data_IF_776901852487
#
_entry.id   IF_776901852487
#
_cell.length_a   1.000
_cell.length_b   1.000
_cell.length_c   1.000
_cell.angle_alpha   90.00
_cell.angle_beta   90.00
_cell.angle_gamma   90.00
#
_symmetry.space_group_name_H-M   'P 1'
#
loop_
_entity.id
_entity.type
_entity.pdbx_description
1 polymer ?
#
# COMPACT_ATOMS: atom_id res chain seq x y z
N UNK A 1 -12.17 -27.62 9.36
CA UNK A 1 -11.30 -26.76 9.66
C UNK A 1 -10.05 -25.96 8.79
N UNK A 2 -10.24 -25.20 8.19
CA UNK A 2 -9.11 -24.61 7.28
C UNK A 2 -8.24 -23.48 8.11
N UNK A 3 -7.06 -23.93 8.08
CA UNK A 3 -6.21 -22.64 8.47
C UNK A 3 -5.69 -21.85 7.47
N UNK A 4 -6.25 -20.71 7.67
CA UNK A 4 -6.05 -19.69 6.90
C UNK A 4 -4.63 -18.50 7.52
N UNK A 5 -3.65 -19.00 6.36
CA UNK A 5 -1.87 -19.15 6.78
C UNK A 5 -2.09 -17.82 7.26
N UNK A 6 -1.72 -17.53 8.59
CA UNK A 6 -1.34 -15.93 9.04
C UNK A 6 -0.16 -15.11 8.36
N UNK A 7 0.41 -14.28 8.20
CA UNK A 7 1.21 -13.14 7.51
C UNK A 7 2.67 -13.96 8.10
N UNK A 8 3.68 -14.13 7.21
CA UNK A 8 4.56 -14.18 7.31
C UNK A 8 5.19 -13.38 8.47
N UNK A 9 6.08 -14.15 9.19
CA UNK A 9 6.74 -13.24 10.71
C UNK A 9 7.84 -12.22 9.88
N UNK A 10 7.28 -11.19 9.31
CA UNK A 10 8.63 -9.98 9.28
C UNK A 10 9.14 -9.67 10.18
N UNK A 11 10.51 -9.59 10.46
CA UNK A 11 11.19 -9.88 10.85
C UNK A 11 11.14 -8.29 11.43
N UNK A 12 11.18 -7.69 13.01
CA UNK A 12 10.52 -6.52 13.37
C UNK A 12 11.26 -5.34 13.09
N UNK A 13 11.84 -4.50 12.12
CA UNK A 13 12.33 -3.50 11.39
C UNK A 13 12.46 -2.34 12.93
N UNK A 14 14.01 -2.29 12.77
CA UNK A 14 14.43 -1.36 14.16
C UNK A 14 13.72 -0.12 14.11
N UNK A 15 13.77 0.84 14.93
CA UNK A 15 12.75 2.12 14.72
C UNK A 15 13.05 3.01 13.68
N UNK A 16 14.53 2.97 13.34
CA UNK A 16 15.42 4.18 12.44
C UNK A 16 15.15 3.37 10.97
N UNK A 17 14.79 2.04 10.63
CA UNK A 17 14.50 1.67 10.12
C UNK A 17 12.90 1.92 9.09
N UNK A 18 12.46 2.02 9.98
CA UNK A 18 11.06 2.61 9.84
C UNK A 18 10.79 4.14 9.87
N UNK A 19 12.21 4.87 10.20
CA UNK A 19 11.83 6.27 9.94
C UNK A 19 12.33 6.50 8.25
N UNK A 20 12.99 5.87 8.08
CA UNK A 20 13.98 6.00 6.74
C UNK A 20 12.69 5.53 5.58
N UNK A 21 11.64 4.61 5.41
CA UNK A 21 10.74 4.08 4.69
C UNK A 21 8.87 4.97 4.52
N UNK A 22 8.75 5.13 3.24
CA UNK A 22 7.83 5.73 2.79
C UNK A 22 6.57 4.99 2.83
N UNK A 23 5.41 5.82 3.48
CA UNK A 23 4.60 5.47 3.38
C UNK A 23 3.19 6.03 1.92
N UNK A 24 2.75 4.54 1.70
CA UNK A 24 1.39 4.48 0.14
C UNK A 24 0.54 4.60 0.50
N UNK A 25 -0.91 4.89 -0.11
CA UNK A 25 -2.17 4.85 -0.12
C UNK A 25 -2.25 4.63 -1.68
N UNK A 26 -2.44 3.18 -2.45
CA UNK A 26 -3.25 2.64 -3.32
C UNK A 26 -4.42 2.42 -3.39
N UNK A 27 -5.25 2.66 -4.69
CA UNK A 27 -6.31 2.45 -4.84
C UNK A 27 -6.67 1.60 -6.21
N UNK A 28 -6.99 0.29 -6.51
CA UNK A 28 -7.12 -0.11 -7.88
C UNK A 28 -8.57 -0.53 -7.98
N UNK A 29 -8.91 0.07 -9.26
CA UNK A 29 -9.97 0.19 -10.23
C UNK A 29 -9.73 -1.23 -11.33
N UNK A 30 -10.84 -1.43 -11.45
CA UNK A 30 -10.45 -2.87 -12.77
C UNK A 30 -10.19 -2.24 -13.76
N UNK A 31 -9.60 -2.59 -14.32
CA UNK A 31 -9.41 -2.04 -16.14
C UNK A 31 -10.60 -2.83 -16.62
N UNK A 32 -11.51 -2.23 -17.58
CA UNK A 32 -12.74 -2.68 -18.41
C UNK A 32 -12.42 -4.27 -18.74
N UNK A 33 -11.23 -4.23 -19.27
CA UNK A 33 -10.67 -5.67 -19.83
C UNK A 33 -10.52 -6.97 -18.89
N UNK A 34 -10.42 -6.47 -17.62
CA UNK A 34 -9.42 -7.39 -16.85
C UNK A 34 -11.02 -8.09 -15.81
N UNK A 35 -10.65 -9.15 -15.72
CA UNK A 35 -11.71 -10.42 -15.14
C UNK A 35 -11.29 -10.21 -13.80
N UNK A 36 -11.63 -10.51 -12.95
CA UNK A 36 -11.83 -10.45 -10.72
C UNK A 36 -10.95 -11.86 -10.96
N UNK A 37 -11.61 -13.00 -11.99
CA UNK A 37 -10.62 -14.09 -12.06
C UNK A 37 -9.03 -14.14 -11.66
N UNK A 38 -8.90 -13.62 -13.01
CA UNK A 38 -7.72 -13.57 -13.24
C UNK A 38 -6.69 -12.69 -12.21
N UNK A 39 -7.36 -11.60 -11.35
CA UNK A 39 -6.49 -11.08 -10.73
C UNK A 39 -6.05 -11.44 -9.33
N UNK A 40 -7.53 -12.28 -9.04
CA UNK A 40 -7.54 -13.27 -7.84
C UNK A 40 -6.57 -14.66 -7.77
N UNK A 41 -6.65 -14.60 -9.32
CA UNK A 41 -5.44 -15.91 -9.64
C UNK A 41 -3.79 -15.42 -9.55
N UNK A 42 -3.11 -14.44 -9.82
CA UNK A 42 -2.31 -13.43 -9.76
C UNK A 42 -2.11 -13.41 -8.61
N UNK A 43 -3.21 -12.91 -7.74
CA UNK A 43 -2.79 -12.36 -6.29
C UNK A 43 -2.14 -13.46 -5.36
N UNK A 44 -3.17 -14.74 -5.93
CA UNK A 44 -2.59 -15.73 -4.86
C UNK A 44 -0.86 -15.94 -5.18
N UNK A 45 -0.47 -15.94 -6.24
CA UNK A 45 0.94 -16.27 -6.81
C UNK A 45 2.13 -15.03 -6.47
N UNK A 46 1.58 -13.65 -6.69
CA UNK A 46 1.85 -12.39 -6.29
C UNK A 46 2.97 -12.51 -4.56
N UNK A 47 4.20 -12.15 -4.83
CA UNK A 47 4.72 -11.86 -3.50
C UNK A 47 5.11 -10.39 -3.84
N UNK A 48 4.90 -9.51 -2.63
CA UNK A 48 5.66 -7.63 -3.06
C UNK A 48 6.95 -7.41 -3.44
N UNK A 49 7.44 -7.04 -3.92
CA UNK A 49 8.73 -6.61 -4.11
C UNK A 49 9.41 -5.93 -3.14
N UNK A 50 10.91 -6.54 -3.44
CA UNK A 50 12.12 -6.47 -2.33
C UNK A 50 11.84 -4.94 -1.90
N UNK A 51 11.94 -4.59 -0.31
CA UNK A 51 11.74 -3.21 -0.08
C UNK A 51 10.60 -3.19 0.50
N UNK A 52 9.48 -3.72 -0.50
CA UNK A 52 7.78 -3.43 0.34
C UNK A 52 7.85 -4.30 1.27
N UNK A 53 6.53 -3.68 2.06
CA UNK A 53 5.57 -4.65 3.31
C UNK A 53 4.39 -3.86 2.93
N UNK A 54 3.70 -4.75 2.98
CA UNK A 54 2.11 -4.22 2.66
C UNK A 54 1.77 -3.94 4.52
N UNK A 55 0.85 -3.10 5.66
CA UNK A 55 0.48 -2.51 6.12
C UNK A 55 -1.03 -2.73 6.76
N UNK A 56 -1.72 -2.60 5.22
CA UNK A 56 -3.14 -3.25 5.17
C UNK A 56 -3.90 -3.36 4.04
N UNK A 57 -4.38 -4.19 3.77
CA UNK A 57 -5.07 -4.50 2.14
C UNK A 57 -6.51 -4.41 2.63
N UNK A 58 -7.49 -4.17 1.71
CA UNK A 58 -8.98 -4.09 1.86
C UNK A 58 -9.56 -4.58 0.52
N UNK A 59 -10.31 -5.46 0.26
CA UNK A 59 -11.05 -5.57 -0.94
C UNK A 59 -12.44 -5.39 -0.46
N UNK A 60 -12.65 -4.10 -1.13
CA UNK A 60 -14.10 -3.19 -1.31
C UNK A 60 -14.89 -4.68 -2.12
N UNK A 61 -16.26 -4.91 -1.35
CA UNK A 61 -17.26 -5.17 -2.28
C UNK A 61 -18.35 -4.88 -3.28
N UNK A 62 -17.23 -4.08 -4.26
CA UNK A 62 -17.86 -3.35 -5.39
C UNK A 62 -17.04 -3.33 -6.66
N UNK A 63 -17.73 -2.79 -7.67
CA UNK A 63 -17.01 -3.15 -9.04
C UNK A 63 -16.56 -2.09 -9.53
N UNK A 64 -16.52 -0.98 -8.65
CA UNK A 64 -15.77 0.28 -8.61
C UNK A 64 -14.16 0.16 -8.22
N UNK A 65 -14.10 -0.43 -7.55
CA UNK A 65 -12.48 -0.45 -6.81
C UNK A 65 -12.36 -1.64 -6.15
N UNK A 66 -11.46 -2.52 -6.38
CA UNK A 66 -11.12 -3.94 -6.16
C UNK A 66 -10.26 -4.27 -5.69
N UNK A 67 -9.04 -3.33 -5.16
CA UNK A 67 -8.30 -3.28 -3.99
C UNK A 67 -7.71 -1.76 -3.46
N UNK A 68 -7.79 -1.73 -2.02
CA UNK A 68 -7.06 -0.33 -1.71
C UNK A 68 -6.04 -1.14 -0.60
N UNK A 69 -4.75 -0.42 -0.65
CA UNK A 69 -3.99 -1.01 -0.10
C UNK A 69 -2.99 0.56 0.46
N UNK A 70 -2.25 -0.15 1.58
CA UNK A 70 -1.39 0.63 2.41
C UNK A 70 -0.42 0.08 2.53
N UNK A 71 0.86 0.38 2.12
CA UNK A 71 2.49 -0.18 1.84
C UNK A 71 3.15 0.72 2.60
N UNK A 72 4.69 0.78 3.42
CA UNK A 72 5.67 0.87 3.10
C UNK A 72 6.66 0.43 2.17
N UNK A 73 7.34 1.77 1.62
CA UNK A 73 8.89 1.27 0.97
C UNK A 73 9.79 2.13 0.82
N UNK A 74 10.78 1.12 1.29
CA UNK A 74 12.26 1.81 1.53
C UNK A 74 12.47 2.46 0.37
N UNK A 75 12.31 2.97 -0.58
CA UNK A 75 12.67 3.86 -2.14
C UNK A 75 11.24 3.59 -3.04
N UNK A 76 11.32 4.53 -4.17
CA UNK A 76 10.15 4.71 -5.12
C UNK A 76 10.17 3.22 -6.04
N UNK A 77 11.45 2.57 -6.47
CA UNK A 77 11.46 1.67 -7.43
C UNK A 77 10.66 0.77 -6.94
N UNK A 78 10.91 0.12 -5.54
CA UNK A 78 9.78 -0.88 -5.08
C UNK A 78 8.69 -0.83 -5.29
N UNK A 79 8.08 0.41 -5.47
CA UNK A 79 6.77 0.85 -5.30
C UNK A 79 6.53 1.13 -7.21
N UNK A 80 7.57 1.83 -7.92
CA UNK A 80 7.15 1.15 -9.42
C UNK A 80 7.04 -0.43 -10.05
N UNK A 81 8.10 -0.99 -9.09
CA UNK A 81 7.56 -2.07 -9.74
C UNK A 81 6.71 -3.40 -9.33
N UNK A 82 5.93 -2.74 -8.09
CA UNK A 82 4.82 -3.21 -7.63
C UNK A 82 3.91 -2.50 -8.89
N UNK A 83 3.92 -1.36 -9.40
CA UNK A 83 2.75 -0.65 -10.38
C UNK A 83 2.71 -1.46 -11.42
N UNK A 84 4.02 -2.00 -11.85
CA UNK A 84 4.14 -2.42 -13.48
C UNK A 84 3.67 -3.76 -12.71
N UNK A 85 4.10 -4.68 -12.07
CA UNK A 85 3.49 -5.70 -12.41
C UNK A 85 1.75 -6.44 -12.20
N UNK A 86 1.23 -4.84 -11.87
CA UNK A 86 -0.63 -5.04 -11.96
C UNK A 86 -1.22 -4.03 -13.20
N UNK A 87 -0.28 -3.23 -13.70
CA UNK A 87 -0.91 -1.84 -14.70
C UNK A 87 -1.59 -2.63 -15.65
N UNK A 88 -1.99 -3.36 -16.36
CA UNK A 88 -2.49 -4.40 -17.30
C UNK A 88 -3.91 -4.34 -17.11
N UNK A 89 -3.80 -4.85 -15.56
CA UNK A 89 -5.28 -5.39 -14.88
C UNK A 89 -5.68 -4.10 -14.56
N UNK A 90 -5.24 -3.11 -13.39
CA UNK A 90 -5.60 -1.75 -12.51
C UNK A 90 -5.25 -0.35 -12.85
N UNK A 91 -6.26 -0.02 -12.78
CA UNK A 91 -6.07 1.57 -12.80
C UNK A 91 -5.62 2.04 -11.74
N UNK A 92 -4.20 1.95 -11.21
CA UNK A 92 -3.64 2.28 -10.06
C UNK A 92 -3.81 3.78 -10.23
N UNK A 93 -4.14 4.36 -8.59
CA UNK A 93 -3.75 5.69 -8.44
C UNK A 93 -3.04 5.30 -6.50
N UNK A 94 -1.41 5.61 -6.95
CA UNK A 94 -0.58 5.81 -5.85
C UNK A 94 -0.37 6.88 -5.35
N UNK A 95 -0.41 7.28 -3.64
CA UNK A 95 -0.07 8.39 -3.63
C UNK A 95 0.99 8.31 -2.07
N UNK A 96 2.09 9.07 -2.41
CA UNK A 96 2.61 9.20 -0.47
C UNK A 96 1.25 9.29 0.26
N UNK A 97 1.76 9.14 1.49
CA UNK A 97 0.81 9.32 2.53
C UNK A 97 1.94 9.38 3.67
N UNK A 98 1.43 10.06 5.20
CA UNK A 98 1.83 10.21 6.10
C UNK A 98 1.01 9.65 7.03
N UNK A 99 1.21 9.13 8.45
CA UNK A 99 0.05 8.93 9.35
C UNK A 99 -0.64 9.70 9.90
N UNK A 100 -1.95 9.75 10.59
CA UNK A 100 -2.16 11.05 11.15
C UNK A 100 -1.77 11.66 12.14
N UNK A 101 -0.42 10.89 13.02
CA UNK A 101 0.34 11.60 14.28
C UNK A 101 1.26 12.43 13.64
N UNK A 102 1.85 11.79 12.57
CA UNK A 102 2.82 12.80 11.57
C UNK A 102 1.98 14.37 11.03
N UNK A 103 0.41 13.64 10.56
CA UNK A 103 0.06 14.88 9.95
C UNK A 103 -0.33 16.03 10.80
N UNK A 104 -1.01 15.51 12.38
CA UNK A 104 -1.42 16.21 13.32
C UNK A 104 -0.19 16.83 13.98
N UNK A 105 0.84 16.35 14.48
CA UNK A 105 2.17 17.15 14.30
C UNK A 105 2.41 18.08 13.35
N UNK A 106 2.45 17.81 12.46
CA UNK A 106 2.59 18.89 11.56
C UNK A 106 1.72 20.00 11.56
N UNK A 107 0.51 19.92 11.67
CA UNK A 107 -0.88 20.79 11.76
C UNK A 107 -0.60 21.43 12.68
N UNK A 108 -0.29 21.27 14.33
CA UNK A 108 0.40 22.18 15.39
C UNK A 108 1.59 23.03 15.44
N UNK A 109 2.31 22.46 14.45
CA UNK A 109 3.44 23.36 14.50
C UNK A 109 3.02 24.56 13.13
N UNK A 110 2.26 24.29 12.17
CA UNK A 110 1.83 25.54 11.14
C UNK A 110 1.17 26.20 12.21
N UNK A 111 0.02 25.97 12.94
CA UNK A 111 -0.80 26.80 14.06
C UNK A 111 -0.29 27.64 14.73
N UNK A 112 1.16 26.77 15.26
CA UNK A 112 1.59 27.43 16.05
C UNK A 112 3.03 28.71 15.42
N UNK A 113 3.04 28.60 14.45
CA UNK A 113 4.13 29.31 13.46
C UNK A 113 3.06 30.47 12.67
N UNK A 114 1.21 29.75 12.42
CA UNK A 114 1.14 31.70 11.97
C UNK A 114 0.04 32.48 13.28
N UNK A 115 0.84 32.23 14.36
CA UNK A 115 0.38 33.19 15.77
C UNK A 115 1.06 33.79 15.97
N UNK A 116 2.34 33.88 15.57
CA UNK A 116 3.95 34.50 15.98
C UNK A 116 4.03 35.92 14.29
#
# INVERSE_FOLDING_TARGET
MVWIGGPQSAKRRSRHDREASMLFVVIGKPKAASSGKERIARRVSWEYPAGMRMIAEYWPMSTEIAVIAVAEADNVASIMSAILDWDDVFDLTVTPAMTAEQGLELARQMQASSSA
#
